data_IF_550089252234
#
_entry.id   IF_550089252234
#
_cell.length_a   1.000
_cell.length_b   1.000
_cell.length_c   1.000
_cell.angle_alpha   90.00
_cell.angle_beta   90.00
_cell.angle_gamma   90.00
#
_symmetry.space_group_name_H-M   'P 1'
#
loop_
_entity.id
_entity.type
_entity.pdbx_description
1 polymer ?
#
# COMPACT_ATOMS: atom_id res chain seq x y z
N UNK A 1 12.42 -4.60 13.30
CA UNK A 1 11.07 -5.57 12.94
C UNK A 1 10.01 -4.76 12.60
N UNK A 2 9.59 -4.76 11.20
CA UNK A 2 8.37 -4.43 10.39
C UNK A 2 7.48 -5.95 10.48
N UNK A 3 6.41 -5.78 11.28
CA UNK A 3 5.11 -6.68 11.97
C UNK A 3 4.84 -7.38 10.38
N UNK A 4 4.72 -6.27 9.29
CA UNK A 4 3.60 -6.88 8.20
C UNK A 4 4.26 -6.77 7.05
N UNK A 5 5.34 -6.33 6.86
CA UNK A 5 6.23 -6.20 5.48
C UNK A 5 7.51 -7.02 5.48
N UNK A 6 8.10 -7.50 4.25
CA UNK A 6 8.75 -8.77 3.94
C UNK A 6 10.34 -8.02 4.52
N UNK A 7 10.71 -8.46 5.08
CA UNK A 7 12.18 -8.41 5.51
C UNK A 7 13.18 -9.15 6.00
N UNK A 8 14.20 -8.91 6.13
CA UNK A 8 15.54 -10.99 6.25
C UNK A 8 14.50 -11.20 7.52
N UNK A 9 14.28 -10.14 8.68
CA UNK A 9 13.06 -10.63 9.67
C UNK A 9 12.25 -11.00 9.77
N UNK A 10 11.25 -11.20 8.09
CA UNK A 10 10.43 -12.01 8.54
C UNK A 10 10.20 -12.25 6.65
N UNK A 11 10.94 -13.16 6.19
CA UNK A 11 10.56 -13.50 4.92
C UNK A 11 9.13 -13.47 4.52
N UNK A 12 8.12 -14.23 5.12
CA UNK A 12 6.72 -14.30 4.64
C UNK A 12 5.82 -13.10 5.18
N UNK A 13 6.54 -11.69 5.26
CA UNK A 13 5.72 -10.82 5.03
C UNK A 13 5.18 -10.41 3.82
N UNK A 14 4.11 -9.22 3.55
CA UNK A 14 3.38 -8.79 2.37
C UNK A 14 4.28 -7.56 2.26
N UNK A 15 4.34 -7.79 1.01
CA UNK A 15 5.35 -6.47 -0.23
C UNK A 15 4.30 -5.56 0.10
N UNK A 16 4.48 -4.07 -0.03
CA UNK A 16 3.97 -2.95 0.39
C UNK A 16 2.49 -2.21 -0.48
N UNK A 17 2.56 -2.76 -1.31
CA UNK A 17 1.41 -2.74 -2.84
C UNK A 17 0.02 -3.55 -2.07
N UNK A 18 0.47 -4.89 -1.61
CA UNK A 18 -0.53 -5.87 -1.16
C UNK A 18 -1.41 -5.36 0.10
N UNK A 19 -0.35 -5.12 1.18
CA UNK A 19 -1.02 -4.05 2.30
C UNK A 19 -1.84 -3.03 1.54
N UNK A 20 -1.38 -1.71 1.06
CA UNK A 20 -1.98 -1.01 0.31
C UNK A 20 -3.58 -1.32 -0.41
N UNK A 21 -3.07 -2.27 -1.24
CA UNK A 21 -4.27 -3.28 -1.75
C UNK A 21 -5.60 -3.67 -0.80
N UNK A 22 -4.94 -3.75 0.35
CA UNK A 22 -6.07 -4.31 1.18
C UNK A 22 -6.42 -3.10 2.10
N UNK A 23 -6.01 -2.23 2.50
CA UNK A 23 -6.31 -0.68 2.59
C UNK A 23 -7.25 -0.15 1.99
N UNK A 24 -6.36 -0.31 0.54
CA UNK A 24 -7.96 0.08 -0.43
C UNK A 24 -9.62 -0.43 -0.57
N UNK A 25 -9.10 -1.62 0.04
CA UNK A 25 -10.70 -2.59 -0.24
C UNK A 25 -11.64 -2.17 1.00
N UNK A 26 -10.97 -2.41 2.00
CA UNK A 26 -11.34 -2.18 3.24
C UNK A 26 -12.12 -0.77 3.16
N UNK A 27 -11.08 0.35 2.96
CA UNK A 27 -11.92 1.79 2.80
C UNK A 27 -12.77 2.19 2.10
N UNK A 28 -12.86 1.45 1.05
CA UNK A 28 -13.89 1.70 -0.15
C UNK A 28 -15.07 0.80 0.72
N UNK A 29 -15.33 -0.53 1.10
CA UNK A 29 -16.03 -1.00 1.98
C UNK A 29 -16.70 -0.48 3.04
N UNK A 30 -16.21 0.55 3.44
CA UNK A 30 -16.80 1.67 4.59
C UNK A 30 -17.10 2.72 4.26
N UNK A 31 -16.89 3.22 2.76
CA UNK A 31 -17.24 4.22 2.31
C UNK A 31 -18.79 4.09 1.78
N UNK A 32 -18.99 2.72 1.11
CA UNK A 32 -20.06 2.32 0.80
C UNK A 32 -21.43 2.48 1.63
N UNK A 33 -20.84 2.26 2.88
CA UNK A 33 -21.69 1.77 3.54
C UNK A 33 -22.62 3.26 4.16
N UNK A 34 -21.68 4.49 4.19
CA UNK A 34 -22.34 5.65 4.50
C UNK A 34 -22.71 6.66 2.85
N UNK A 35 -22.51 6.23 1.81
CA UNK A 35 -22.68 7.24 0.86
C UNK A 35 -23.83 7.60 0.34
N UNK A 36 -24.89 6.93 1.16
CA UNK A 36 -25.97 7.75 0.76
C UNK A 36 -26.91 8.39 2.71
N UNK A 37 -25.77 8.63 2.78
CA UNK A 37 -25.85 9.36 4.42
C UNK A 37 -26.12 10.79 4.52
N UNK A 38 -26.78 11.68 4.26
CA UNK A 38 -27.16 13.16 3.61
C UNK A 38 -26.45 13.88 5.17
N UNK A 39 -26.19 13.29 5.93
CA UNK A 39 -25.92 14.15 7.16
C UNK A 39 -23.92 15.09 6.87
N UNK A 40 -23.88 15.96 7.42
CA UNK A 40 -22.62 16.92 6.99
C UNK A 40 -21.52 16.09 7.31
N UNK A 41 -21.35 15.39 8.92
CA UNK A 41 -20.52 14.40 9.04
C UNK A 41 -20.38 13.33 7.85
N UNK A 42 -21.12 12.83 7.80
CA UNK A 42 -20.43 11.79 6.77
C UNK A 42 -20.52 11.64 5.42
N UNK A 43 -20.88 13.35 4.48
CA UNK A 43 -20.11 13.45 3.44
C UNK A 43 -18.42 14.01 3.68
N UNK A 44 -18.36 14.77 4.78
CA UNK A 44 -16.99 14.89 5.27
C UNK A 44 -16.10 13.63 5.21
N UNK A 45 -16.76 12.93 6.32
CA UNK A 45 -16.06 11.30 6.51
C UNK A 45 -16.02 10.94 4.95
N UNK A 46 -16.78 10.82 3.62
CA UNK A 46 -16.43 10.70 2.31
C UNK A 46 -15.84 10.85 1.49
N UNK A 47 -15.68 12.43 1.95
CA UNK A 47 -14.84 13.34 0.94
C UNK A 47 -12.96 13.00 1.62
N UNK A 48 -13.11 12.44 2.34
CA UNK A 48 -11.65 12.12 3.26
C UNK A 48 -11.40 10.70 2.80
N UNK A 49 -12.38 9.99 2.76
CA UNK A 49 -12.00 8.73 2.27
C UNK A 49 -11.44 8.60 0.62
N UNK A 50 -12.03 9.25 -0.43
CA UNK A 50 -12.23 9.48 -1.46
C UNK A 50 -10.75 10.39 -1.88
N UNK A 51 -10.10 11.22 -0.91
CA UNK A 51 -8.83 11.80 -0.59
C UNK A 51 -7.74 10.63 -0.72
N UNK A 52 -8.42 9.65 0.48
CA UNK A 52 -7.14 8.60 1.02
C UNK A 52 -7.10 7.46 -0.01
N UNK A 53 -8.09 7.38 -0.74
CA UNK A 53 -8.22 6.15 -1.85
C UNK A 53 -7.02 7.23 -3.02
N UNK A 54 -7.17 8.24 -2.98
CA UNK A 54 -6.35 8.91 -4.08
C UNK A 54 -4.90 8.49 -3.94
N UNK A 55 -4.67 8.80 -2.24
CA UNK A 55 -2.97 8.74 -2.02
C UNK A 55 -2.73 7.29 -1.87
N UNK A 56 -3.37 6.43 -1.57
CA UNK A 56 -3.09 5.21 -1.73
C UNK A 56 -2.76 4.49 -3.23
N UNK A 57 -3.43 4.90 -4.33
CA UNK A 57 -3.19 4.59 -5.73
C UNK A 57 -2.08 5.13 -5.85
N UNK A 58 -1.50 6.68 -5.61
CA UNK A 58 -0.25 7.23 -5.79
C UNK A 58 0.69 6.34 -4.82
N UNK A 59 0.67 5.58 -3.97
CA UNK A 59 1.57 5.11 -3.20
C UNK A 59 1.83 3.46 -3.97
N UNK A 60 0.58 3.42 -4.63
CA UNK A 60 0.67 1.70 -5.35
C UNK A 60 1.86 1.88 -6.32
N UNK A 61 1.52 3.00 -7.17
CA UNK A 61 2.13 3.10 -8.29
C UNK A 61 3.64 3.38 -8.02
N UNK A 62 3.99 4.26 -6.98
CA UNK A 62 5.30 4.40 -6.50
C UNK A 62 6.25 3.15 -5.93
N UNK A 63 5.47 2.31 -5.63
CA UNK A 63 5.80 1.20 -5.21
C UNK A 63 6.33 0.17 -6.08
N UNK A 64 5.19 -0.16 -6.96
CA UNK A 64 5.27 -0.71 -7.93
C UNK A 64 6.89 -0.06 -8.92
N UNK A 65 6.72 1.29 -9.30
CA UNK A 65 7.83 1.97 -9.72
C UNK A 65 9.29 1.43 -9.29
N UNK A 66 9.35 1.16 -7.78
CA UNK A 66 10.36 1.03 -7.31
C UNK A 66 11.05 -0.35 -7.60
N UNK A 67 9.99 -1.60 -7.39
CA UNK A 67 10.54 -2.31 -7.92
C UNK A 67 10.84 -2.89 -9.18
N UNK A 68 10.19 -1.87 -9.98
CA UNK A 68 10.54 -1.86 -11.69
C UNK A 68 11.96 -1.28 -11.52
N UNK A 69 12.39 -0.50 -10.83
CA UNK A 69 13.40 0.24 -10.85
C UNK A 69 14.39 -1.04 -10.73
N UNK A 70 14.42 -1.22 -9.28
CA UNK A 70 15.57 -2.21 -8.67
C UNK A 70 15.45 -3.43 -9.78
N UNK A 71 14.24 -4.18 -10.55
CA UNK A 71 14.86 -5.20 -11.26
C UNK A 71 14.95 -4.55 -12.40
N UNK A 72 15.02 -3.61 -13.31
CA UNK A 72 15.97 -3.24 -14.34
C UNK A 72 17.48 -2.73 -13.94
N UNK A 73 17.74 -2.43 -12.46
CA UNK A 73 18.88 -2.03 -12.34
C UNK A 73 19.46 -3.18 -11.73
N UNK A 74 18.95 -4.05 -11.08
CA UNK A 74 20.21 -5.09 -10.09
C UNK A 74 19.60 -6.77 -10.57
N UNK A 75 19.05 -6.81 -11.12
CA UNK A 75 17.71 -8.19 -11.64
C UNK A 75 16.69 -8.56 -10.48
N UNK A 76 16.40 -9.68 -10.52
CA UNK A 76 15.25 -9.76 -9.54
C UNK A 76 16.24 -10.16 -7.99
N UNK A 77 15.29 -9.99 -7.00
CA UNK A 77 15.72 -10.43 -5.87
C UNK A 77 16.08 -11.76 -5.91
N UNK A 78 17.35 -11.68 -4.58
CA UNK A 78 18.09 -13.01 -4.29
C UNK A 78 17.90 -12.73 -2.59
N UNK A 79 17.25 -14.06 -2.23
CA UNK A 79 16.66 -14.07 -1.10
C UNK A 79 18.68 -13.64 0.29
N UNK A 80 18.19 -12.89 0.86
CA UNK A 80 19.31 -12.66 1.44
C UNK A 80 20.07 -11.86 1.44
N UNK A 81 20.28 -10.88 -0.26
CA UNK A 81 21.30 -10.59 -0.33
C UNK A 81 20.54 -8.88 -1.05
N UNK A 82 20.74 -8.04 -0.27
CA UNK A 82 20.47 -6.16 -0.44
C UNK A 82 20.38 -6.33 -1.98
N UNK A 83 19.80 -5.60 -2.43
CA UNK A 83 19.53 -4.50 -3.72
C UNK A 83 20.07 -3.44 -3.59
N UNK A 84 20.29 -2.75 -2.85
CA UNK A 84 20.08 -1.62 -2.15
C UNK A 84 20.33 -1.40 -1.06
N UNK A 85 21.23 -0.82 -0.21
CA UNK A 85 21.63 -0.67 1.49
C UNK A 85 22.21 -1.50 2.13
N UNK A 86 22.40 -1.57 3.23
CA UNK A 86 22.73 -2.59 3.77
C UNK A 86 22.61 -3.36 4.71
N UNK A 87 22.60 -4.88 4.84
CA UNK A 87 22.00 -5.79 5.34
C UNK A 87 22.66 -5.97 6.99
#
# INVERSE_FOLDING_TARGET
MTHFLVSDEKPDGFKLEELLAILRRDIIRRSSKIMDDERVEAKAVLENNIKILSLLTECMHLSENSTTILERSFGRSIDGKPRIGKS
#
